data_IF_774429668572
#
_entry.id   IF_774429668572
#
_cell.length_a   1.000
_cell.length_b   1.000
_cell.length_c   1.000
_cell.angle_alpha   90.00
_cell.angle_beta   90.00
_cell.angle_gamma   90.00
#
_symmetry.space_group_name_H-M   'P 1'
#
loop_
_entity.id
_entity.type
_entity.pdbx_description
1 polymer ?
#
# COMPACT_ATOMS: atom_id res chain seq x y z
N UNK A 1 -4.71 13.44 24.40
CA UNK A 1 -5.07 14.56 23.23
C UNK A 1 -5.35 14.42 21.93
N UNK A 2 -6.64 15.06 21.76
CA UNK A 2 -7.59 15.04 20.22
C UNK A 2 -6.04 14.76 19.03
N UNK A 3 -5.21 15.05 18.99
CA UNK A 3 -4.60 15.16 18.09
C UNK A 3 -3.99 13.52 18.01
N UNK A 4 -3.65 12.92 19.03
CA UNK A 4 -2.89 11.49 19.54
C UNK A 4 -4.31 10.69 18.59
N UNK A 5 -5.77 10.80 19.10
CA UNK A 5 -6.61 10.21 18.70
C UNK A 5 -6.67 9.94 17.35
N UNK A 6 -6.77 11.33 16.81
CA UNK A 6 -6.79 11.51 15.23
C UNK A 6 -6.08 10.72 14.65
N UNK A 7 -4.81 10.78 14.77
CA UNK A 7 -3.12 10.40 14.60
C UNK A 7 -3.67 8.64 14.52
N UNK A 8 -3.94 8.06 15.80
CA UNK A 8 -3.83 6.66 16.08
C UNK A 8 -5.69 5.92 15.05
N UNK A 9 -6.64 6.47 14.89
CA UNK A 9 -7.56 6.43 14.23
C UNK A 9 -7.45 6.53 12.32
N UNK A 10 -6.29 7.11 11.81
CA UNK A 10 -5.42 7.50 10.58
C UNK A 10 -4.40 6.21 10.39
N UNK A 11 -4.15 5.70 11.15
CA UNK A 11 -3.01 4.87 10.98
C UNK A 11 -3.94 3.43 10.95
N UNK A 12 -5.44 2.75 11.50
CA UNK A 12 -5.81 1.88 11.74
C UNK A 12 -6.32 1.65 10.83
N UNK A 13 -6.79 2.97 10.03
CA UNK A 13 -7.74 2.87 8.51
C UNK A 13 -6.95 3.08 7.62
N UNK A 14 -5.61 3.53 8.08
CA UNK A 14 -4.84 2.66 6.51
C UNK A 14 -4.35 1.37 6.44
N UNK A 15 -4.07 0.69 7.87
CA UNK A 15 -3.48 -0.74 7.69
C UNK A 15 -5.22 -0.89 7.46
N UNK A 16 -6.39 -1.11 8.21
CA UNK A 16 -7.50 -1.64 7.64
C UNK A 16 -7.65 -2.21 5.98
N UNK A 17 -7.47 -0.65 4.74
CA UNK A 17 -7.68 -0.39 3.83
C UNK A 17 -6.77 -1.15 2.87
N UNK A 18 -5.29 -1.22 3.29
CA UNK A 18 -4.25 -1.77 3.08
C UNK A 18 -4.55 -3.61 3.32
N UNK A 19 -4.80 -3.93 4.55
CA UNK A 19 -4.43 -5.38 4.51
C UNK A 19 -6.05 -6.01 5.02
N UNK A 20 -7.11 -5.11 5.40
CA UNK A 20 -8.26 -5.82 5.52
C UNK A 20 -8.97 -7.00 4.82
N UNK A 21 -9.50 -7.81 5.82
CA UNK A 21 -9.72 -9.19 5.15
C UNK A 21 -11.20 -8.73 4.33
N UNK A 22 -11.79 -8.03 4.17
CA UNK A 22 -13.15 -7.52 3.43
C UNK A 22 -14.59 -8.63 3.91
N UNK A 23 -14.17 -9.70 5.53
CA UNK A 23 -15.41 -10.27 6.06
C UNK A 23 -15.87 -9.76 7.39
N UNK A 24 -14.93 -9.39 8.37
CA UNK A 24 -15.17 -9.07 9.20
C UNK A 24 -15.08 -7.51 9.24
N UNK A 25 -13.87 -7.07 8.67
CA UNK A 25 -13.48 -6.02 8.06
C UNK A 25 -13.38 -5.28 7.14
N UNK A 26 -13.40 -3.82 6.95
CA UNK A 26 -13.16 -3.31 5.28
C UNK A 26 -12.37 -4.47 4.71
N UNK A 27 -12.95 -4.34 3.47
CA UNK A 27 -11.88 -4.36 2.47
C UNK A 27 -10.43 -4.12 2.11
N UNK A 28 -9.35 -4.58 2.24
CA UNK A 28 -8.51 -3.90 1.82
C UNK A 28 -7.81 -4.43 0.03
N UNK A 29 -7.14 -2.96 0.10
CA UNK A 29 -6.56 -3.01 -1.21
C UNK A 29 -5.79 -4.42 -1.93
N UNK A 30 -5.09 -4.77 -1.32
CA UNK A 30 -4.02 -6.17 -1.26
C UNK A 30 -4.82 -7.38 -0.96
N UNK A 31 -5.85 -7.76 -0.30
CA UNK A 31 -7.18 -9.07 -0.12
C UNK A 31 -7.53 -9.27 -1.36
N UNK A 32 -8.41 -8.39 -2.23
CA UNK A 32 -8.49 -8.87 -3.17
C UNK A 32 -7.39 -8.39 -5.05
N UNK A 33 -6.79 -7.93 -4.39
CA UNK A 33 -6.01 -7.90 -5.88
C UNK A 33 -5.38 -9.56 -6.44
N UNK A 34 -5.00 -9.35 -7.47
CA UNK A 34 -4.29 -10.85 -8.14
C UNK A 34 -2.67 -10.59 -8.40
N UNK A 35 -2.43 -11.97 -8.22
CA UNK A 35 -0.87 -12.56 -8.43
C UNK A 35 -0.87 -11.44 -9.73
N UNK A 36 0.25 -10.61 -9.59
CA UNK A 36 0.64 -10.17 -10.78
C UNK A 36 1.90 -11.16 -11.39
N UNK A 37 3.14 -11.34 -10.56
CA UNK A 37 4.09 -12.53 -10.63
C UNK A 37 4.58 -12.53 -8.98
N UNK A 38 5.35 -13.63 -8.97
CA UNK A 38 5.65 -14.67 -7.94
C UNK A 38 7.19 -14.06 -8.33
N UNK A 39 7.58 -14.17 -7.00
CA UNK A 39 9.61 -14.35 -6.73
C UNK A 39 10.20 -15.37 -7.34
N UNK A 40 11.22 -15.51 -7.92
CA UNK A 40 12.01 -16.63 -7.66
C UNK A 40 12.76 -17.14 -6.72
N UNK A 41 13.01 -15.71 -5.78
CA UNK A 41 13.30 -15.50 -4.39
C UNK A 41 12.52 -15.21 -3.28
N UNK A 42 12.63 -15.67 -2.34
CA UNK A 42 11.88 -15.66 -0.79
C UNK A 42 12.65 -14.18 -0.19
N UNK A 43 13.81 -13.96 -0.36
CA UNK A 43 14.63 -13.07 0.24
C UNK A 43 15.15 -11.79 -0.98
N UNK A 44 14.47 -11.70 -1.85
CA UNK A 44 15.12 -11.05 -2.76
C UNK A 44 13.70 -10.26 -4.30
N UNK A 45 13.86 -9.18 -4.57
CA UNK A 45 13.71 -8.82 -5.54
C UNK A 45 14.27 -8.07 -6.68
N UNK A 46 13.93 -8.59 -7.99
CA UNK A 46 14.82 -8.24 -9.18
C UNK A 46 14.36 -7.24 -9.87
N UNK A 47 15.09 -6.50 -11.04
CA UNK A 47 14.49 -5.32 -12.17
C UNK A 47 13.98 -6.10 -12.89
N UNK A 48 13.83 -7.40 -13.30
CA UNK A 48 13.15 -7.51 -14.34
C UNK A 48 11.80 -8.53 -13.93
N UNK A 49 11.64 -8.96 -12.52
CA UNK A 49 10.44 -9.24 -12.15
C UNK A 49 9.60 -8.11 -11.42
N UNK A 50 10.45 -6.73 -11.50
CA UNK A 50 9.34 -5.62 -11.34
C UNK A 50 8.79 -5.30 -12.77
N UNK A 51 9.55 -5.45 -13.80
CA UNK A 51 9.02 -4.88 -15.20
C UNK A 51 7.97 -5.74 -15.09
N UNK A 52 8.25 -7.21 -15.28
CA UNK A 52 7.20 -8.15 -15.53
C UNK A 52 5.76 -7.70 -14.23
N UNK A 53 5.70 -7.41 -13.30
CA UNK A 53 4.68 -7.11 -12.64
C UNK A 53 4.20 -5.88 -13.63
N UNK A 54 5.02 -4.84 -13.58
CA UNK A 54 4.13 -3.77 -14.65
C UNK A 54 3.29 -3.85 -15.98
N UNK A 55 4.21 -5.35 -16.54
CA UNK A 55 3.35 -5.87 -17.66
C UNK A 55 2.14 -6.88 -17.66
N UNK A 56 2.27 -7.28 -16.08
CA UNK A 56 1.18 -8.30 -16.10
C UNK A 56 0.24 -7.52 -15.88
N UNK A 57 0.09 -5.78 -15.86
CA UNK A 57 -1.68 -5.01 -15.58
C UNK A 57 -1.64 -4.85 -17.24
N UNK A 58 -2.82 -5.12 -17.60
CA UNK A 58 -3.12 -4.39 -19.10
C UNK A 58 -2.83 -2.87 -19.25
N UNK A 59 -2.00 -2.62 -20.50
CA UNK A 59 -1.84 -1.53 -21.25
C UNK A 59 -3.07 -0.56 -20.23
N UNK A 60 -4.29 -0.38 -20.72
CA UNK A 60 -5.90 0.70 -20.48
C UNK A 60 -5.21 0.61 -18.97
N UNK A 61 -4.96 -0.11 -18.15
CA UNK A 61 -4.80 0.40 -16.62
C UNK A 61 -3.72 0.82 -16.23
N UNK A 62 -2.74 1.09 -16.99
CA UNK A 62 -1.73 1.70 -16.41
C UNK A 62 -1.26 2.97 -17.16
N UNK A 63 -2.21 3.83 -17.63
CA UNK A 63 -2.37 5.02 -17.81
C UNK A 63 -3.38 6.14 -16.67
N UNK A 64 -2.66 7.25 -16.36
CA UNK A 64 -3.32 8.11 -15.60
C UNK A 64 -3.15 7.94 -14.17
N UNK A 65 -3.84 7.41 -13.37
CA UNK A 65 -3.21 7.15 -11.80
C UNK A 65 -2.41 5.68 -11.43
N UNK A 66 -1.84 5.13 -12.74
CA UNK A 66 -0.78 3.84 -12.18
C UNK A 66 -0.11 4.36 -11.31
N UNK A 67 0.16 3.58 -10.28
CA UNK A 67 1.21 3.88 -8.92
C UNK A 67 1.64 2.47 -9.00
N UNK A 68 2.99 2.40 -7.99
CA UNK A 68 3.38 1.45 -6.90
C UNK A 68 3.15 1.99 -5.78
N UNK A 69 2.15 0.72 -4.57
CA UNK A 69 2.87 0.97 -3.19
C UNK A 69 3.48 0.15 -2.79
N UNK A 70 4.49 0.61 -1.88
CA UNK A 70 5.49 -0.56 -1.39
C UNK A 70 5.93 -0.27 0.10
N UNK A 71 6.13 -1.32 0.91
CA UNK A 71 7.24 -0.75 2.38
C UNK A 71 8.38 -0.07 1.93
N UNK A 72 8.58 0.59 3.31
CA UNK A 72 9.73 1.47 3.11
C UNK A 72 11.50 0.80 2.79
N UNK A 73 11.21 -0.45 3.92
CA UNK A 73 12.21 -1.61 3.61
C UNK A 73 12.16 -2.47 2.12
N UNK A 74 11.26 -2.98 1.24
CA UNK A 74 10.99 -3.66 0.23
C UNK A 74 11.79 -2.28 -0.72
N UNK A 75 11.21 -1.05 -0.27
CA UNK A 75 11.70 0.10 -1.18
C UNK A 75 13.36 0.01 -1.43
N UNK A 76 13.55 0.39 0.10
CA UNK A 76 15.05 0.07 0.13
C UNK A 76 16.14 -1.09 -0.50
N UNK A 77 15.63 -2.19 -0.43
CA UNK A 77 15.89 -3.36 -1.90
C UNK A 77 15.58 -2.84 -2.86
N UNK A 78 14.89 -2.43 -3.54
CA UNK A 78 14.46 -1.79 -4.92
C UNK A 78 15.71 -0.86 -5.41
N UNK A 79 16.00 0.14 -4.64
CA UNK A 79 16.58 1.44 -4.68
C UNK A 79 18.37 0.49 -4.66
N UNK A 80 18.72 -0.29 -4.31
CA UNK A 80 20.15 -0.99 -4.01
C UNK A 80 20.59 -2.15 -5.05
N UNK A 81 18.91 -2.39 -6.07
CA UNK A 81 19.47 -2.62 -7.30
C UNK A 81 20.33 -2.24 -7.90
N UNK A 82 21.26 -2.97 -8.53
CA UNK A 82 22.87 -2.81 -9.29
C UNK A 82 22.82 -3.52 -10.96
N UNK A 83 23.15 -3.03 -11.68
CA UNK A 83 23.53 -3.21 -12.93
C UNK A 83 24.86 -4.24 -12.93
N UNK A 84 24.81 -4.83 -13.95
CA UNK A 84 26.73 -6.15 -13.91
C UNK A 84 27.66 -5.15 -13.83
N UNK A 85 27.89 -3.54 -14.02
CA UNK A 85 29.08 -2.55 -14.55
C UNK A 85 29.31 -2.26 -12.18
N UNK A 86 28.10 -2.30 -11.35
CA UNK A 86 27.66 -1.89 -10.21
C UNK A 86 26.82 -0.75 -10.41
N UNK A 87 26.48 0.27 -11.24
CA UNK A 87 25.80 0.92 -10.88
C UNK A 87 24.16 1.17 -10.45
N UNK A 88 23.77 1.51 -9.73
CA UNK A 88 22.40 1.77 -9.14
C UNK A 88 21.35 2.39 -10.43
N UNK A 89 20.34 0.79 -10.71
CA UNK A 89 19.59 0.38 -12.07
C UNK A 89 18.20 1.56 -11.30
N UNK A 90 17.86 2.01 -10.54
CA UNK A 90 16.82 3.36 -9.68
C UNK A 90 17.79 4.71 -9.97
N UNK A 91 17.40 5.77 -11.10
CA UNK A 91 17.68 6.85 -10.34
C UNK A 91 17.06 7.45 -9.73
N UNK A 92 17.20 8.22 -8.91
CA UNK A 92 17.25 9.09 -7.52
C UNK A 92 16.16 10.67 -7.91
N UNK A 93 15.00 10.57 -7.81
CA UNK A 93 14.39 11.82 -8.44
C UNK A 93 15.63 12.74 -8.03
N UNK A 94 15.47 13.90 -8.83
CA UNK A 94 15.67 14.99 -8.80
C UNK A 94 15.22 16.30 -7.51
N UNK A 95 15.72 16.01 -6.15
CA UNK A 95 14.60 16.60 -5.24
C UNK A 95 14.88 18.44 -5.29
N UNK A 96 15.98 18.61 -6.00
CA UNK A 96 16.13 20.49 -6.31
C UNK A 96 15.15 20.67 -7.11
N UNK A 97 15.02 19.57 -8.08
CA UNK A 97 13.65 19.99 -9.15
C UNK A 97 12.19 19.49 -9.03
N UNK A 98 12.20 19.18 -7.71
CA UNK A 98 10.83 18.94 -6.90
C UNK A 98 10.47 17.71 -8.13
N UNK A 99 10.86 16.57 -8.52
CA UNK A 99 10.56 15.45 -9.27
C UNK A 99 10.15 14.38 -8.11
N UNK A 100 8.98 13.64 -8.47
CA UNK A 100 8.99 12.62 -7.34
C UNK A 100 9.68 11.64 -8.04
N UNK A 101 9.73 10.39 -6.62
CA UNK A 101 9.98 9.23 -7.09
C UNK A 101 9.66 8.67 -7.79
N UNK A 102 9.98 8.57 -8.93
CA UNK A 102 9.12 7.15 -10.05
C UNK A 102 10.16 6.20 -10.40
N UNK A 103 9.42 4.85 -10.44
CA UNK A 103 9.97 3.75 -10.87
C UNK A 103 9.25 3.41 -11.91
N UNK A 104 10.30 3.06 -12.87
CA UNK A 104 9.49 3.23 -14.61
C UNK A 104 8.95 3.98 -15.05
N UNK A 105 8.71 5.00 -14.47
CA UNK A 105 7.73 6.42 -15.06
C UNK A 105 6.20 6.14 -14.41
N UNK A 106 6.39 5.49 -13.46
CA UNK A 106 5.51 5.61 -12.15
C UNK A 106 5.39 5.77 -10.91
N UNK A 107 4.54 7.05 -10.19
CA UNK A 107 4.65 6.93 -8.81
C UNK A 107 4.81 6.23 -7.94
N UNK A 108 5.28 6.04 -6.89
CA UNK A 108 5.83 5.13 -5.79
C UNK A 108 5.37 6.04 -4.48
N UNK A 109 4.33 4.96 -4.01
CA UNK A 109 3.69 5.41 -2.50
C UNK A 109 4.27 4.86 -1.68
N UNK A 110 5.09 4.81 -0.74
CA UNK A 110 5.50 4.59 0.61
C UNK A 110 4.19 3.71 1.62
N UNK A 111 3.78 3.03 1.78
CA UNK A 111 2.80 2.59 2.63
C UNK A 111 3.81 1.56 3.56
N UNK A 112 3.98 2.06 5.29
CA UNK A 112 4.52 0.83 6.10
C UNK A 112 3.45 -0.27 6.41
N UNK A 113 1.58 -0.23 5.75
CA UNK A 113 1.37 -1.89 6.31
C UNK A 113 1.04 -2.28 5.13
N UNK A 114 1.99 -2.45 4.44
CA UNK A 114 2.52 -3.17 3.15
C UNK A 114 3.49 -4.10 3.81
N UNK A 115 3.39 -5.50 3.56
CA UNK A 115 3.84 -6.72 3.93
C UNK A 115 5.39 -5.91 3.34
N UNK A 116 6.58 -6.09 4.25
CA UNK A 116 8.09 -6.44 4.13
C UNK A 116 8.54 -7.75 3.39
N UNK A 117 9.86 -7.94 2.88
CA UNK A 117 9.90 -9.30 1.93
C UNK A 117 10.14 -10.32 2.77
N UNK A 118 9.47 -11.56 2.96
CA UNK A 118 9.15 -12.34 3.30
C UNK A 118 8.48 -13.42 2.47
N UNK A 119 9.00 -15.10 3.10
CA UNK A 119 8.18 -15.77 2.25
C UNK A 119 6.22 -15.85 1.93
N UNK A 120 6.05 -16.35 0.96
CA UNK A 120 4.52 -15.90 0.80
C UNK A 120 4.01 -14.53 1.03
N UNK A 121 4.76 -13.32 0.97
CA UNK A 121 4.35 -11.95 1.67
C UNK A 121 4.26 -11.36 -0.36
N UNK A 122 2.70 -10.46 0.14
CA UNK A 122 2.49 -9.48 -0.68
C UNK A 122 3.30 -8.23 -0.70
N UNK A 123 4.67 -8.14 -1.15
CA UNK A 123 5.33 -7.19 -1.30
C UNK A 123 5.55 -5.74 -1.93
N UNK A 124 4.63 -6.03 -2.51
CA UNK A 124 4.71 -4.73 -4.04
C UNK A 124 3.46 -4.77 -4.28
N UNK A 125 2.41 -3.75 -4.85
CA UNK A 125 1.63 -3.42 -5.34
C UNK A 125 1.30 -2.71 -6.76
N UNK A 126 1.09 -2.80 -7.91
CA UNK A 126 1.33 -1.97 -8.86
C UNK A 126 -0.22 -2.15 -9.91
N UNK A 127 -0.82 -0.98 -10.16
CA UNK A 127 -2.15 -0.77 -10.88
C UNK A 127 -3.05 0.62 -10.69
N UNK A 128 -3.42 0.68 -11.13
CA UNK A 128 -4.62 2.25 -11.46
C UNK A 128 -5.39 2.01 -9.72
N UNK A 129 -5.03 3.21 -9.26
CA UNK A 129 -5.69 3.46 -7.63
C UNK A 129 -7.06 3.94 -7.74
N UNK A 130 -7.26 4.37 -9.10
CA UNK A 130 -8.45 4.86 -8.65
C UNK A 130 -9.91 3.87 -9.15
N UNK A 131 -9.50 2.48 -9.05
CA UNK A 131 -10.47 1.40 -9.73
C UNK A 131 -10.59 0.55 -8.00
N UNK A 132 -10.02 1.38 -7.03
CA UNK A 132 -10.17 0.74 -5.18
C UNK A 132 -11.20 2.05 -5.06
N UNK A 133 -12.16 1.82 -4.85
CA UNK A 133 -13.34 2.94 -3.97
C UNK A 133 -13.22 2.20 -2.52
N UNK A 134 -13.09 3.89 -1.44
CA UNK A 134 -13.44 4.08 -0.44
C UNK A 134 -14.73 4.77 -0.07
N UNK A 135 -15.60 3.93 0.74
CA UNK A 135 -16.71 4.33 1.08
C UNK A 135 -16.62 5.02 2.63
N UNK A 136 -16.94 6.10 3.35
CA UNK A 136 -17.20 6.53 4.32
C UNK A 136 -18.73 7.11 4.76
N UNK A 137 -18.83 6.57 6.23
CA UNK A 137 -20.53 6.87 6.42
C UNK A 137 -20.37 7.93 7.30
N UNK A 138 -20.78 8.91 7.60
CA UNK A 138 -20.74 9.70 8.39
C UNK A 138 -19.28 10.87 8.58
N UNK A 139 -18.75 10.99 9.93
CA UNK A 139 -18.13 11.89 10.14
C UNK A 139 -17.67 10.92 11.26
N UNK A 140 -16.02 11.27 11.25
CA UNK A 140 -15.87 10.79 12.69
C UNK A 140 -16.39 11.17 14.06
N UNK A 141 -16.72 10.13 14.80
CA UNK A 141 -17.20 10.41 15.99
C UNK A 141 -16.64 10.38 17.27
N UNK A 142 -16.26 11.64 18.08
CA UNK A 142 -15.89 10.95 19.29
C UNK A 142 -16.87 11.04 20.72
N UNK A 143 -16.67 9.91 21.42
CA UNK A 143 -17.23 9.89 22.89
C UNK A 143 -16.80 9.83 24.20
N UNK A 144 -17.68 10.38 24.92
CA UNK A 144 -16.82 10.39 26.43
C UNK A 144 -17.42 9.34 27.05
N UNK A 145 -16.76 8.07 27.54
CA UNK A 145 -17.19 6.96 27.92
C UNK A 145 -16.94 7.26 29.72
N UNK A 146 -17.25 8.07 30.19
CA UNK A 146 -17.18 8.53 32.66
C UNK A 146 -17.49 6.66 33.12
N UNK A 147 -18.85 6.32 32.40
CA UNK A 147 -19.48 5.16 33.38
C UNK A 147 -18.31 3.78 33.44
N UNK A 148 -17.65 3.58 32.11
CA UNK A 148 -16.95 2.26 32.06
C UNK A 148 -15.72 2.52 32.92
N UNK A 149 -15.04 3.14 33.21
CA UNK A 149 -13.59 3.92 33.31
C UNK A 149 -13.94 4.34 34.82
N UNK A 150 -14.69 4.66 35.31
CA UNK A 150 -14.72 5.71 36.72
C UNK A 150 -13.88 4.98 37.76
N UNK A 151 -13.39 5.68 38.49
CA UNK A 151 -12.95 7.43 38.31
C UNK A 151 -12.34 8.11 37.41
N UNK A 152 -11.77 7.43 36.28
CA UNK A 152 -11.50 7.83 34.91
C UNK A 152 -12.17 7.70 33.94
N UNK A 153 -12.34 8.55 33.02
CA UNK A 153 -13.18 8.94 31.68
C UNK A 153 -12.20 7.89 31.17
N UNK A 154 -12.65 7.81 29.88
CA UNK A 154 -12.35 6.80 28.50
C UNK A 154 -12.73 7.86 27.36
N UNK A 155 -11.94 7.84 26.31
CA UNK A 155 -12.21 8.79 24.88
C UNK A 155 -11.95 7.83 23.88
N UNK A 156 -13.39 7.07 23.44
CA UNK A 156 -13.82 6.66 22.10
C UNK A 156 -13.92 7.44 20.79
N UNK A 157 -12.99 6.99 20.03
CA UNK A 157 -13.09 7.10 18.47
C UNK A 157 -13.55 6.37 17.62
N UNK A 158 -14.56 6.60 16.53
CA UNK A 158 -15.20 5.60 15.61
C UNK A 158 -15.08 6.33 14.62
N UNK A 159 -14.94 5.77 12.97
CA UNK A 159 -15.15 5.91 12.08
C UNK A 159 -16.29 4.48 11.40
N UNK A 160 -16.57 5.10 10.49
CA UNK A 160 -17.51 3.81 10.00
C UNK A 160 -17.08 4.50 8.11
N UNK A 161 -16.31 3.06 7.91
CA UNK A 161 -15.77 3.34 5.85
C UNK A 161 -16.11 1.87 5.77
N UNK A 162 -15.98 1.38 4.51
CA UNK A 162 -15.87 0.33 3.54
C UNK A 162 -14.81 0.69 2.72
N UNK A 163 -13.89 -0.70 2.03
CA UNK A 163 -13.60 -0.29 0.51
C UNK A 163 -13.96 -1.28 -0.34
N UNK A 164 -13.78 -1.46 -1.26
CA UNK A 164 -13.92 -2.47 -2.04
C UNK A 164 -13.18 -1.94 -3.47
N UNK A 165 -12.25 -3.32 -4.26
CA UNK A 165 -11.57 -3.52 -5.46
C UNK A 165 -12.32 -3.32 -6.51
N UNK A 166 -12.96 -2.65 -7.58
CA UNK A 166 -14.14 -2.66 -8.24
C UNK A 166 -13.48 -3.57 -9.72
N UNK A 167 -12.17 -3.46 -9.93
CA UNK A 167 -11.55 -4.34 -11.19
C UNK A 167 -10.38 -5.04 -10.44
N UNK A 168 -10.64 -6.20 -10.94
CA UNK A 168 -9.41 -6.88 -9.86
C UNK A 168 -7.82 -7.09 -11.28
N UNK A 169 -8.74 -6.67 -12.69
CA UNK A 169 -7.60 -6.84 -13.81
C UNK A 169 -7.18 -5.46 -13.66
N UNK A 170 -7.17 -4.43 -12.66
CA UNK A 170 -6.64 -2.89 -12.67
C UNK A 170 -5.58 -2.80 -11.99
N UNK A 171 -5.67 -3.44 -10.99
CA UNK A 171 -4.64 -3.97 -9.61
C UNK A 171 -4.12 -5.37 -9.78
N UNK A 172 -2.56 -5.66 -9.47
CA UNK A 172 -1.85 -7.11 -9.37
C UNK A 172 -0.39 -6.64 -8.52
N UNK A 173 -0.51 -7.94 -7.29
CA UNK A 173 0.37 -7.77 -6.76
C UNK A 173 1.61 -8.80 -6.91
N UNK A 174 2.95 -8.65 -5.94
CA UNK A 174 3.75 -9.07 -6.03
C UNK A 174 4.00 -10.19 -5.21
N UNK A 175 4.09 -11.66 -5.25
CA UNK A 175 4.00 -12.29 -4.26
C UNK A 175 5.57 -12.75 -3.88
N UNK A 176 5.79 -12.48 -2.68
CA UNK A 176 7.86 -13.36 -2.52
C UNK A 176 7.29 -15.00 -2.72
N UNK A 177 8.32 -15.67 -2.62
CA UNK A 177 8.53 -16.96 -3.33
C UNK A 177 8.29 -17.53 -1.79
#
# INVERSE_FOLDING_TARGET
SAPLLGERMARIVSSKLTTGSGSSDVEGIITNSVAGVTAASVTAVTADEIIDLTHSVDPAYRVGNAAFIINDSTLEAVRKLKDGDGNYLWQMGNYQAGVPQNLLGYNVVVNQDMDSIATAKMTILFGDMSYFYVRKVGQPAIYIAGERFAPDFGILGYIRLDGMLSNKAAIKHFVQA
#
